data_IF_763660556689
#
_entry.id   IF_763660556689
#
_cell.length_a   1.000
_cell.length_b   1.000
_cell.length_c   1.000
_cell.angle_alpha   90.00
_cell.angle_beta   90.00
_cell.angle_gamma   90.00
#
_symmetry.space_group_name_H-M   'P 1'
#
loop_
_entity.id
_entity.type
_entity.pdbx_description
1 polymer ?
#
# COMPACT_ATOMS: atom_id res chain seq x y z
N UNK A 1 2.04 -13.23 -5.19
CA UNK A 1 3.01 -13.12 -6.34
C UNK A 1 3.98 -11.82 -5.50
N UNK A 2 4.09 -10.80 -4.69
CA UNK A 2 4.67 -9.93 -4.35
C UNK A 2 5.18 -10.95 -2.75
N UNK A 3 4.37 -11.32 -2.18
CA UNK A 3 4.57 -12.44 -0.42
C UNK A 3 5.28 -13.26 -0.93
N UNK A 4 4.75 -14.16 -2.35
CA UNK A 4 5.54 -15.02 -2.46
C UNK A 4 7.10 -14.99 -3.14
N UNK A 5 7.29 -13.75 -3.86
CA UNK A 5 8.81 -13.09 -4.04
C UNK A 5 9.58 -13.04 -2.85
N UNK A 6 8.88 -12.03 -2.02
CA UNK A 6 9.24 -11.69 -0.39
C UNK A 6 9.72 -13.24 0.93
N UNK A 7 8.92 -14.33 0.44
CA UNK A 7 9.06 -15.53 1.31
C UNK A 7 10.23 -16.61 0.45
N UNK A 8 10.44 -16.32 -0.83
CA UNK A 8 11.38 -17.30 -1.73
C UNK A 8 12.87 -16.47 -0.74
N UNK A 9 13.07 -14.52 -1.24
CA UNK A 9 14.40 -14.06 -0.43
C UNK A 9 14.35 -14.52 0.55
N UNK A 10 13.92 -15.12 1.48
CA UNK A 10 14.03 -15.59 2.85
C UNK A 10 14.03 -16.91 3.22
N UNK A 11 14.57 -17.52 2.12
CA UNK A 11 14.57 -18.76 1.65
C UNK A 11 12.77 -20.01 2.09
N UNK A 12 12.04 -19.56 1.66
CA UNK A 12 10.80 -20.40 2.03
C UNK A 12 10.38 -20.44 0.91
N UNK A 13 9.86 -21.68 0.63
CA UNK A 13 9.40 -22.24 -0.31
C UNK A 13 7.94 -22.28 -0.54
N UNK A 14 6.60 -21.10 -1.22
CA UNK A 14 5.68 -20.94 -1.22
C UNK A 14 4.89 -22.60 -1.47
N UNK A 15 3.89 -23.25 -0.53
CA UNK A 15 3.20 -24.28 -1.52
C UNK A 15 4.10 -25.16 -0.55
N UNK A 16 5.30 -25.26 -0.26
CA UNK A 16 5.88 -26.18 0.19
C UNK A 16 6.08 -26.17 1.88
N UNK A 17 6.88 -24.71 2.34
CA UNK A 17 7.10 -24.46 3.77
C UNK A 17 5.93 -23.43 4.33
N UNK A 18 5.43 -22.81 3.12
CA UNK A 18 4.05 -21.92 3.80
C UNK A 18 3.18 -22.18 2.88
N UNK A 19 1.71 -22.39 3.30
CA UNK A 19 0.53 -22.70 2.83
C UNK A 19 0.47 -21.45 2.37
N UNK A 20 0.37 -20.71 1.24
CA UNK A 20 0.06 -19.59 0.52
C UNK A 20 -1.31 -19.89 0.26
N UNK A 21 -2.81 -19.75 0.90
CA UNK A 21 -4.53 -19.14 0.53
C UNK A 21 -4.58 -18.10 -0.26
N UNK A 22 -5.14 -18.63 -1.38
CA UNK A 22 -5.89 -16.88 -2.28
C UNK A 22 -7.11 -17.16 -2.29
N UNK A 23 -7.40 -18.29 -1.83
CA UNK A 23 -9.28 -18.12 -1.92
C UNK A 23 -10.04 -17.32 -1.35
N UNK A 24 -9.36 -16.84 -0.06
CA UNK A 24 -10.39 -15.70 0.70
C UNK A 24 -10.07 -13.96 -0.37
N UNK A 25 -11.36 -13.61 -0.73
CA UNK A 25 -11.73 -12.58 -1.15
C UNK A 25 -11.17 -11.23 -0.45
N UNK A 26 -10.66 -10.40 -1.12
CA UNK A 26 -9.91 -8.94 -0.69
C UNK A 26 -10.05 -8.63 1.13
N UNK A 27 -11.66 -8.30 0.69
CA UNK A 27 -12.59 -7.59 1.79
C UNK A 27 -12.87 -8.60 2.62
N UNK A 28 -13.05 -9.84 2.63
CA UNK A 28 -12.88 -11.30 4.03
C UNK A 28 -11.73 -11.44 4.49
N UNK A 29 -10.50 -10.76 3.85
CA UNK A 29 -9.37 -11.60 4.39
C UNK A 29 -8.90 -11.13 6.57
N UNK A 30 -9.18 -9.42 6.64
CA UNK A 30 -9.23 -9.22 8.32
C UNK A 30 -10.43 -10.29 9.07
N UNK A 31 -11.74 -10.09 8.27
CA UNK A 31 -12.74 -11.10 9.25
C UNK A 31 -12.13 -12.65 9.32
N UNK A 32 -11.77 -13.09 8.46
CA UNK A 32 -11.18 -14.59 8.56
C UNK A 32 -10.02 -14.75 9.15
N UNK A 33 -8.79 -13.98 9.09
CA UNK A 33 -7.70 -13.90 9.95
C UNK A 33 -8.03 -14.17 11.47
N UNK A 34 -9.07 -12.94 12.05
CA UNK A 34 -8.90 -12.57 13.17
C UNK A 34 -10.75 -13.49 13.62
N UNK A 35 -11.26 -14.17 12.47
CA UNK A 35 -12.20 -15.40 13.35
C UNK A 35 -10.75 -16.85 13.61
N UNK A 36 -9.65 -16.86 13.06
CA UNK A 36 -8.82 -17.89 13.47
C UNK A 36 -8.40 -18.83 11.92
N UNK A 37 -8.89 -18.11 10.92
CA UNK A 37 -8.12 -18.77 9.73
C UNK A 37 -6.83 -18.52 9.05
N UNK A 38 -5.72 -18.84 8.69
CA UNK A 38 -4.54 -18.86 8.84
C UNK A 38 -3.86 -18.44 10.23
N UNK A 39 -2.13 -18.25 10.38
CA UNK A 39 -1.70 -18.01 11.49
C UNK A 39 -0.57 -16.54 10.86
N UNK A 40 -0.64 -16.01 9.85
CA UNK A 40 -0.42 -15.11 8.94
C UNK A 40 -1.64 -14.09 7.98
N UNK A 41 -1.96 -13.04 7.87
CA UNK A 41 -2.53 -12.54 6.56
C UNK A 41 -1.71 -11.78 6.44
N UNK A 42 -1.98 -11.22 4.81
CA UNK A 42 -1.33 -9.73 4.59
C UNK A 42 -2.58 -8.84 4.20
N UNK A 43 -2.59 -7.69 4.69
CA UNK A 43 -3.53 -6.51 4.85
C UNK A 43 -3.20 -5.15 4.44
N UNK A 44 -3.98 -4.55 3.79
CA UNK A 44 -3.94 -2.93 3.15
C UNK A 44 -4.28 -2.03 4.59
N UNK A 45 -3.67 -1.12 4.57
CA UNK A 45 -4.20 0.00 5.81
C UNK A 45 -5.59 0.34 4.82
N UNK A 46 -6.62 1.05 6.00
CA UNK A 46 -6.36 1.15 7.24
C UNK A 46 -6.41 -0.41 8.03
N UNK A 47 -6.75 -1.51 7.54
CA UNK A 47 -7.48 -2.74 7.71
C UNK A 47 -6.42 -3.32 8.92
N UNK A 48 -4.99 -3.50 8.75
CA UNK A 48 -3.86 -3.78 9.20
C UNK A 48 -3.88 -2.88 10.84
N UNK A 49 -3.67 -1.94 10.20
CA UNK A 49 -4.13 -1.26 11.96
C UNK A 49 -5.50 -1.42 12.82
N UNK A 50 -6.50 -1.65 12.17
CA UNK A 50 -7.90 -1.44 12.76
C UNK A 50 -7.88 -3.22 13.56
N UNK A 51 -7.12 -4.21 12.66
CA UNK A 51 -6.73 -5.17 13.31
C UNK A 51 -5.77 -5.09 14.60
N UNK A 52 -4.76 -4.66 14.35
CA UNK A 52 -4.02 -4.17 15.46
C UNK A 52 -4.28 -3.40 16.70
N UNK A 53 -5.13 -2.53 16.35
CA UNK A 53 -6.01 -1.29 17.37
C UNK A 53 -7.26 -2.59 18.35
N UNK A 54 -7.83 -3.30 17.91
CA UNK A 54 -8.34 -4.31 18.17
C UNK A 54 -7.67 -5.49 19.16
N UNK A 55 -6.46 -5.33 18.89
CA UNK A 55 -5.82 -6.27 19.85
C UNK A 55 -5.93 -7.71 19.43
N UNK A 56 -6.12 -7.94 18.18
CA UNK A 56 -6.36 -9.51 17.42
C UNK A 56 -5.74 -9.43 16.71
N UNK A 57 -4.01 -9.09 16.18
CA UNK A 57 -3.00 -9.19 15.94
C UNK A 57 -1.81 -8.29 15.83
N UNK A 58 -0.66 -8.34 15.27
CA UNK A 58 0.18 -7.41 15.39
C UNK A 58 1.27 -7.36 13.94
N UNK A 59 1.80 -6.15 12.98
CA UNK A 59 2.48 -6.10 11.96
C UNK A 59 3.53 -6.63 12.56
N UNK A 60 4.16 -7.79 11.57
CA UNK A 60 5.11 -8.43 11.91
C UNK A 60 6.74 -7.47 10.47
N UNK A 61 6.14 -7.21 9.75
CA UNK A 61 6.65 -6.77 8.37
C UNK A 61 5.84 -5.89 7.50
N UNK A 62 6.56 -5.19 6.55
CA UNK A 62 5.95 -4.20 5.19
C UNK A 62 6.67 -5.36 4.08
N UNK A 63 5.54 -5.99 3.56
CA UNK A 63 5.85 -6.90 2.16
C UNK A 63 6.46 -5.83 1.57
N UNK A 64 6.22 -4.63 1.50
CA UNK A 64 6.31 -3.34 0.55
C UNK A 64 7.58 -3.10 0.91
N UNK A 65 8.44 -2.87 2.35
CA UNK A 65 9.87 -2.67 2.29
C UNK A 65 10.54 -3.77 2.05
N UNK A 66 9.86 -5.01 2.60
CA UNK A 66 11.01 -6.11 2.38
C UNK A 66 10.84 -6.96 0.55
N UNK A 67 10.27 -6.16 -0.36
CA UNK A 67 10.20 -6.46 -1.86
C UNK A 67 11.38 -5.88 -2.69
N UNK A 68 11.73 -4.54 -1.96
CA UNK A 68 12.25 -3.21 -2.34
C UNK A 68 11.23 -2.25 -3.31
N UNK A 69 11.88 -1.68 -4.16
CA UNK A 69 10.74 -0.55 -4.81
C UNK A 69 10.26 -1.39 -6.02
N UNK A 70 8.92 -1.47 -6.09
CA UNK A 70 8.03 -2.17 -7.34
C UNK A 70 6.74 -1.29 -7.17
N UNK A 71 6.62 -1.05 -8.74
CA UNK A 71 5.20 -0.22 -8.77
C UNK A 71 4.07 -1.26 -8.67
N UNK A 72 3.44 -0.51 -7.68
CA UNK A 72 2.15 -1.19 -6.77
C UNK A 72 0.84 -0.30 -7.42
N UNK A 73 0.69 0.44 -7.99
CA UNK A 73 -0.30 1.52 -8.28
C UNK A 73 0.02 2.28 -9.44
N UNK A 74 -0.70 2.21 -10.70
CA UNK A 74 -0.57 3.04 -11.51
C UNK A 74 -2.00 4.17 -12.17
N UNK A 75 -1.79 5.34 -12.41
CA UNK A 75 -2.65 6.22 -13.33
C UNK A 75 -2.65 5.64 -15.10
N UNK A 76 -3.52 5.51 -15.53
CA UNK A 76 -3.17 4.80 -16.90
C UNK A 76 -4.64 6.52 -17.88
N UNK A 77 -3.67 6.44 -19.06
CA UNK A 77 -4.67 7.38 -19.99
C UNK A 77 -4.55 6.71 -21.40
N UNK A 78 -5.79 6.64 -22.08
CA UNK A 78 -5.31 5.85 -23.31
C UNK A 78 -4.88 6.71 -24.47
N UNK A 79 -3.64 6.33 -24.97
CA UNK A 79 -2.70 6.93 -25.94
C UNK A 79 -3.19 8.04 -26.73
N UNK A 80 -4.74 8.05 -27.49
CA UNK A 80 -5.28 8.96 -28.27
C UNK A 80 -5.51 10.36 -27.29
N UNK A 81 -6.17 9.92 -25.64
CA UNK A 81 -6.44 10.56 -24.69
C UNK A 81 -5.79 11.56 -24.57
N UNK A 82 -4.29 10.69 -24.63
CA UNK A 82 -2.82 12.12 -23.87
C UNK A 82 -2.52 12.28 -24.98
N UNK A 83 -2.29 12.13 -26.22
CA UNK A 83 -2.00 12.57 -27.61
C UNK A 83 -2.82 14.22 -27.91
N UNK A 84 -4.20 14.24 -27.73
CA UNK A 84 -5.29 15.55 -27.15
C UNK A 84 -5.47 16.39 -26.03
N UNK A 85 -4.73 15.70 -25.18
CA UNK A 85 -4.88 16.48 -23.64
C UNK A 85 -3.76 16.81 -23.05
N UNK A 86 -2.51 16.52 -23.46
CA UNK A 86 -1.46 16.87 -22.74
C UNK A 86 -1.48 18.08 -21.98
N UNK A 87 -1.97 18.96 -21.61
CA UNK A 87 -1.93 19.89 -21.18
C UNK A 87 -3.05 19.34 -19.81
N UNK A 88 -4.08 18.59 -19.74
CA UNK A 88 -5.06 17.87 -18.62
C UNK A 88 -4.30 16.93 -18.18
N UNK A 89 -3.15 16.17 -18.61
CA UNK A 89 -2.17 15.44 -18.35
C UNK A 89 -0.89 15.86 -17.42
N UNK A 90 -0.37 17.11 -18.25
CA UNK A 90 0.03 17.65 -17.36
C UNK A 90 -0.26 18.42 -15.68
N UNK A 91 -0.96 18.91 -16.24
CA UNK A 91 -2.05 19.62 -15.03
C UNK A 91 -2.20 18.62 -13.51
N UNK A 92 -2.49 17.43 -14.09
CA UNK A 92 -3.42 16.22 -12.78
C UNK A 92 -1.53 16.18 -12.92
N UNK A 93 -0.74 15.42 -13.23
CA UNK A 93 1.19 15.08 -12.65
C UNK A 93 1.29 16.25 -11.71
N UNK A 94 1.35 17.85 -11.93
CA UNK A 94 1.50 18.72 -11.44
C UNK A 94 0.71 18.70 -9.97
N UNK A 95 -0.35 18.10 -10.02
CA UNK A 95 -1.08 17.91 -8.57
C UNK A 95 -0.69 17.14 -7.68
N UNK A 96 -0.84 16.20 -8.22
CA UNK A 96 0.02 15.03 -7.67
C UNK A 96 1.38 15.31 -6.77
N UNK A 97 2.60 15.78 -7.84
CA UNK A 97 3.35 16.37 -7.31
C UNK A 97 3.04 17.33 -5.95
N UNK A 98 2.40 18.08 -6.28
CA UNK A 98 2.08 19.13 -5.15
C UNK A 98 1.63 18.94 -3.52
N UNK A 99 1.16 17.33 -3.80
CA UNK A 99 0.16 16.74 -2.94
C UNK A 99 1.27 15.89 -1.79
N UNK A 100 2.15 15.65 -2.59
CA UNK A 100 3.20 14.78 -2.36
C UNK A 100 3.98 15.88 -1.52
N UNK A 101 4.66 17.21 -1.87
CA UNK A 101 5.15 18.39 -1.55
C UNK A 101 4.37 18.49 -0.22
N UNK A 102 3.17 18.59 -0.03
CA UNK A 102 2.31 18.91 0.67
C UNK A 102 2.17 18.23 1.97
N UNK A 103 2.38 16.98 1.87
CA UNK A 103 2.27 15.41 2.24
C UNK A 103 3.28 15.60 3.59
N UNK A 104 4.54 15.91 2.23
CA UNK A 104 5.95 15.59 3.19
C UNK A 104 6.42 16.78 3.89
N UNK A 105 5.84 18.15 3.88
CA UNK A 105 5.35 19.13 4.65
C UNK A 105 4.79 19.48 6.08
N UNK A 106 3.77 18.80 6.07
CA UNK A 106 2.68 18.41 7.06
C UNK A 106 2.85 17.06 8.02
N UNK A 107 2.47 17.64 9.39
CA UNK A 107 2.36 16.03 10.15
C UNK A 107 1.37 15.19 9.97
N UNK A 108 1.89 13.75 10.44
CA UNK A 108 0.98 12.72 10.14
C UNK A 108 -0.55 13.14 10.71
N UNK A 109 -0.65 13.95 11.53
CA UNK A 109 -2.42 14.06 12.20
C UNK A 109 -2.86 15.27 10.99
N UNK A 110 -2.10 16.29 10.58
CA UNK A 110 -2.94 16.89 9.55
C UNK A 110 -2.94 16.47 8.46
N UNK A 111 -2.30 15.85 7.96
CA UNK A 111 -2.50 14.69 6.49
C UNK A 111 -3.54 13.93 6.89
N UNK A 112 -3.93 13.23 8.25
CA UNK A 112 -4.86 12.29 8.61
C UNK A 112 -6.18 13.08 8.40
N UNK A 113 -6.16 14.61 8.96
CA UNK A 113 -7.39 15.13 8.94
C UNK A 113 -7.85 15.70 7.32
N UNK A 114 -6.77 15.91 6.53
CA UNK A 114 -6.90 16.09 5.14
C UNK A 114 -8.00 14.83 4.78
N UNK A 115 -7.57 13.81 4.59
CA UNK A 115 -8.15 12.67 4.22
C UNK A 115 -9.26 12.03 4.89
N UNK A 116 -9.41 12.37 5.89
CA UNK A 116 -10.40 11.66 6.74
C UNK A 116 -11.98 11.57 6.37
N UNK A 117 -12.30 12.55 5.54
CA UNK A 117 -13.53 12.43 4.39
C UNK A 117 -13.55 11.47 3.48
N UNK A 118 -12.44 10.99 3.50
CA UNK A 118 -12.69 9.63 2.32
C UNK A 118 -12.69 8.52 2.87
N UNK A 119 -12.73 8.39 4.24
CA UNK A 119 -12.51 7.20 5.12
C UNK A 119 -13.68 7.07 6.72
N UNK A 120 -14.88 7.16 5.41
CA UNK A 120 -15.81 7.23 6.79
C UNK A 120 -16.17 6.13 7.92
N UNK A 121 -15.71 4.96 7.56
CA UNK A 121 -15.59 3.75 8.55
C UNK A 121 -13.96 3.86 9.66
N UNK A 122 -13.27 4.68 9.50
CA UNK A 122 -12.22 4.88 10.19
C UNK A 122 -11.96 5.84 10.85
N UNK A 123 -11.24 6.17 12.30
CA UNK A 123 -11.48 7.07 13.19
C UNK A 123 -10.01 7.79 12.77
N UNK A 124 -9.55 9.04 13.44
CA UNK A 124 -8.40 10.38 13.20
C UNK A 124 -7.22 9.85 13.59
N UNK A 125 -7.55 8.73 14.76
CA UNK A 125 -6.33 8.38 15.70
C UNK A 125 -5.63 7.04 14.37
N UNK A 126 -6.53 6.34 14.29
CA UNK A 126 -6.39 4.82 13.63
C UNK A 126 -5.67 6.03 12.02
N UNK A 127 -6.46 6.31 11.43
CA UNK A 127 -5.42 7.10 10.25
C UNK A 127 -4.40 8.14 10.22
N UNK A 128 -4.00 8.70 11.66
CA UNK A 128 -2.71 9.10 11.70
C UNK A 128 -1.65 8.32 12.09
N UNK A 129 -1.71 7.02 12.48
CA UNK A 129 -0.99 6.00 12.71
C UNK A 129 -0.82 4.98 11.27
N UNK A 130 -1.28 4.89 10.15
CA UNK A 130 -1.86 4.52 8.98
C UNK A 130 -1.07 5.69 8.25
N UNK A 131 -0.59 6.86 8.67
CA UNK A 131 -0.17 7.93 7.56
C UNK A 131 1.17 7.84 8.08
N UNK A 132 1.65 7.84 10.03
CA UNK A 132 3.11 7.64 10.62
C UNK A 132 3.63 6.46 9.59
N UNK A 133 2.98 5.02 9.92
CA UNK A 133 3.68 3.91 9.04
C UNK A 133 3.57 4.37 7.48
N UNK A 134 3.20 4.73 6.48
CA UNK A 134 3.26 4.72 5.14
C UNK A 134 4.43 5.95 5.17
N UNK A 135 5.17 7.12 6.03
CA UNK A 135 5.99 7.83 5.87
C UNK A 135 7.28 6.70 6.41
N UNK A 136 7.29 6.29 7.48
CA UNK A 136 8.47 5.65 8.22
C UNK A 136 8.99 4.30 6.89
N UNK A 137 8.25 4.04 6.21
CA UNK A 137 8.25 2.79 5.05
C UNK A 137 8.34 3.42 3.65
N UNK A 138 8.75 5.00 3.61
CA UNK A 138 9.04 5.39 2.38
C UNK A 138 7.72 5.74 1.29
N UNK A 139 6.59 5.37 1.36
CA UNK A 139 5.34 5.25 0.55
C UNK A 139 5.56 6.42 -0.59
N UNK A 140 5.55 7.36 0.25
CA UNK A 140 5.31 8.87 -0.48
C UNK A 140 6.81 9.45 -0.89
N UNK A 141 7.84 8.81 -0.88
CA UNK A 141 8.94 9.66 -1.02
C UNK A 141 9.91 9.17 -2.53
N UNK A 142 8.71 8.69 -3.82
CA UNK A 142 8.90 8.07 -4.41
C UNK A 142 8.95 8.96 -5.65
N UNK A 143 10.01 8.97 -6.77
CA UNK A 143 9.53 9.75 -7.92
C UNK A 143 8.39 9.77 -8.95
N UNK A 144 7.02 10.30 -9.29
CA UNK A 144 6.72 10.80 -10.42
C UNK A 144 6.88 9.72 -11.65
N UNK A 145 8.09 9.21 -11.52
CA UNK A 145 8.15 8.01 -12.68
C UNK A 145 8.23 7.00 -12.39
N UNK A 146 7.90 5.69 -13.20
CA UNK A 146 8.50 4.55 -13.07
C UNK A 146 9.61 3.86 -13.71
N UNK A 147 10.67 3.14 -12.85
CA UNK A 147 11.83 2.87 -13.46
C UNK A 147 11.61 1.58 -14.13
N UNK A 148 12.34 1.52 -15.30
CA UNK A 148 12.09 -0.03 -15.94
C UNK A 148 12.91 -0.83 -15.32
N UNK A 149 13.33 -1.16 -14.57
CA UNK A 149 13.99 -1.96 -13.75
C UNK A 149 12.55 -2.55 -12.60
N UNK A 150 12.18 -1.74 -11.55
CA UNK A 150 11.55 -1.85 -11.11
C UNK A 150 10.41 -2.84 -11.61
N UNK A 151 9.95 -2.55 -12.63
CA UNK A 151 8.81 -3.72 -13.56
C UNK A 151 9.04 -5.02 -14.13
N UNK A 152 10.71 -4.80 -14.20
CA UNK A 152 11.49 -6.57 -14.42
C UNK A 152 11.59 -7.10 -13.19
N UNK A 153 11.58 -6.80 -11.94
CA UNK A 153 11.94 -7.75 -10.20
C UNK A 153 10.08 -8.46 -10.41
N UNK A 154 9.36 -8.34 -11.29
CA UNK A 154 8.25 -8.77 -10.63
C UNK A 154 8.01 -10.20 -11.56
N UNK A 155 9.23 -10.75 -12.50
CA UNK A 155 9.32 -11.47 -13.36
C UNK A 155 10.20 -12.55 -13.02
#
# INVERSE_FOLDING_TARGET
MTLEYVLRQHGLEPQVDVIVDTSVQFNMMAGAFTGGQGDYVTLFEPAATQVVNAGQGYILCSIGAESGTIPYTAYFASRNYTAEHDDVIAAFCRAVAKALDWVESHTDREVAQAIIGQFPDTDLDTLEAVTARHRQIGVWNTPLTMEQASLERRE
#
